data_IF_313406064189
#
_entry.id   IF_313406064189
#
_cell.length_a   1.000
_cell.length_b   1.000
_cell.length_c   1.000
_cell.angle_alpha   90.00
_cell.angle_beta   90.00
_cell.angle_gamma   90.00
#
_symmetry.space_group_name_H-M   'P 1'
#
loop_
_entity.id
_entity.type
_entity.pdbx_description
1 polymer ?
#
# COMPACT_ATOMS: atom_id res chain seq x y z
N UNK A 1 15.88 -18.60 -4.27
CA UNK A 1 14.65 -19.14 -3.93
C UNK A 1 14.71 -19.20 -2.38
N UNK A 2 14.53 -18.21 -1.49
CA UNK A 2 14.62 -18.25 -0.13
C UNK A 2 13.22 -18.71 -0.26
N UNK A 3 13.52 -20.24 0.65
CA UNK A 3 12.46 -20.54 1.96
C UNK A 3 11.88 -19.30 3.07
N UNK A 4 10.16 -19.58 2.70
CA UNK A 4 9.81 -18.94 3.67
C UNK A 4 9.98 -20.29 5.22
N UNK A 5 10.34 -19.60 5.73
CA UNK A 5 10.24 -20.35 7.64
C UNK A 5 8.60 -20.47 7.50
N UNK A 6 7.88 -21.34 7.85
CA UNK A 6 6.55 -21.42 7.82
C UNK A 6 6.52 -20.82 9.42
N UNK A 7 5.42 -19.65 9.24
CA UNK A 7 4.91 -18.98 10.53
C UNK A 7 5.56 -17.93 10.52
N UNK A 8 6.62 -17.22 10.05
CA UNK A 8 7.23 -16.00 10.18
C UNK A 8 6.80 -15.23 9.11
N UNK A 9 6.43 -13.93 9.09
CA UNK A 9 6.31 -12.96 7.96
C UNK A 9 6.36 -11.64 8.24
N UNK A 10 6.57 -10.67 7.44
CA UNK A 10 6.14 -9.06 7.56
C UNK A 10 4.51 -8.87 7.34
N UNK A 11 4.31 -8.33 8.60
CA UNK A 11 3.43 -8.05 8.55
C UNK A 11 3.29 -6.69 7.92
N UNK A 12 3.68 -5.40 8.68
CA UNK A 12 3.95 -3.97 7.92
C UNK A 12 5.20 -4.07 7.82
N UNK A 13 5.97 -2.98 6.85
CA UNK A 13 7.32 -2.80 6.55
C UNK A 13 7.19 -1.33 6.28
N UNK A 14 7.82 -0.34 6.71
CA UNK A 14 7.87 1.29 6.16
C UNK A 14 8.63 2.11 5.93
N UNK A 15 9.08 1.90 5.36
CA UNK A 15 10.43 2.92 5.39
C UNK A 15 10.27 4.63 4.63
N UNK A 16 11.11 5.58 5.73
CA UNK A 16 11.17 6.90 4.94
C UNK A 16 12.04 7.42 4.79
N UNK A 17 12.53 8.47 3.65
CA UNK A 17 13.88 9.48 4.05
C UNK A 17 13.20 10.49 5.21
N UNK A 18 13.87 10.84 5.98
CA UNK A 18 13.35 11.96 6.87
C UNK A 18 14.46 13.13 6.54
N UNK A 19 15.24 13.38 6.36
CA UNK A 19 16.30 13.99 5.36
C UNK A 19 15.69 15.26 4.30
N UNK A 20 14.73 14.05 3.28
CA UNK A 20 13.70 14.59 2.36
C UNK A 20 12.65 15.58 2.81
N UNK A 21 12.43 16.79 2.60
CA UNK A 21 10.95 17.24 2.93
C UNK A 21 10.77 17.24 1.18
N UNK A 22 9.20 16.86 1.21
CA UNK A 22 8.39 16.73 0.43
C UNK A 22 7.24 17.41 0.62
N UNK A 23 7.42 19.07 -0.54
CA UNK A 23 6.03 19.04 -0.66
C UNK A 23 5.11 18.35 -0.95
N UNK A 24 3.88 18.58 -0.23
CA UNK A 24 2.64 17.86 -0.02
C UNK A 24 2.42 17.96 -1.67
N UNK A 25 1.34 17.42 -2.23
CA UNK A 25 0.79 16.63 -3.89
C UNK A 25 -0.39 16.40 -3.70
N UNK A 26 -1.25 15.78 -2.24
CA UNK A 26 -2.19 15.28 -2.41
C UNK A 26 -2.87 15.53 -1.13
N UNK A 27 -4.21 15.89 -1.20
CA UNK A 27 -4.60 16.72 0.23
C UNK A 27 -5.22 15.47 1.23
N UNK A 28 -5.64 16.05 2.66
CA UNK A 28 -6.34 14.72 3.26
C UNK A 28 -7.69 14.44 3.33
N UNK A 29 -8.05 13.47 3.08
CA UNK A 29 -9.81 12.95 3.36
C UNK A 29 -10.79 14.40 3.15
N UNK A 30 -11.40 14.69 2.47
CA UNK A 30 -12.51 14.89 2.77
C UNK A 30 -11.76 16.58 2.51
N UNK A 31 -11.02 16.71 2.94
CA UNK A 31 -10.28 18.06 3.12
C UNK A 31 -9.36 19.01 2.18
N UNK A 32 -10.22 19.59 1.03
CA UNK A 32 -9.00 20.05 -0.46
C UNK A 32 -8.21 20.58 -0.28
N UNK A 33 -7.76 21.51 1.16
CA UNK A 33 -6.59 22.60 1.26
C UNK A 33 -5.89 21.93 2.33
N UNK A 34 -6.24 20.99 3.25
CA UNK A 34 -5.41 20.67 4.45
C UNK A 34 -4.29 19.51 3.54
N UNK A 35 -3.16 19.02 3.80
CA UNK A 35 -2.05 18.26 2.91
C UNK A 35 -2.22 17.16 3.61
N UNK A 36 -2.34 16.27 2.69
CA UNK A 36 -2.16 14.80 3.32
C UNK A 36 -1.43 14.20 4.83
N UNK A 37 -1.95 14.14 6.33
CA UNK A 37 -1.27 13.05 6.81
C UNK A 37 -0.51 11.71 6.18
N UNK A 38 0.95 12.15 5.64
CA UNK A 38 1.51 10.79 5.09
C UNK A 38 1.97 10.17 6.18
N UNK A 39 1.60 8.77 6.16
CA UNK A 39 2.10 7.38 6.96
C UNK A 39 3.69 7.83 7.49
N UNK A 40 4.57 7.88 6.35
CA UNK A 40 5.95 8.35 6.45
C UNK A 40 6.33 9.97 7.02
N UNK A 41 5.09 11.17 6.58
CA UNK A 41 5.24 12.13 7.65
C UNK A 41 5.34 11.59 9.17
N UNK A 42 4.18 11.04 9.71
CA UNK A 42 4.79 10.81 11.02
C UNK A 42 5.86 10.17 11.23
N UNK A 43 6.85 9.73 10.31
CA UNK A 43 8.00 9.09 10.36
C UNK A 43 9.20 10.16 10.53
N UNK A 44 8.24 11.63 9.90
CA UNK A 44 9.07 12.72 9.74
C UNK A 44 9.73 12.99 8.16
N UNK A 45 8.88 12.31 7.60
CA UNK A 45 9.72 12.38 6.24
C UNK A 45 8.80 12.23 5.02
N UNK A 46 9.47 11.97 3.84
CA UNK A 46 8.90 11.20 2.54
C UNK A 46 9.16 9.26 2.41
N UNK A 47 7.69 9.33 2.03
CA UNK A 47 7.71 7.77 2.17
C UNK A 47 9.08 7.18 0.91
N UNK A 48 9.22 6.21 1.15
CA UNK A 48 10.58 5.15 0.33
C UNK A 48 9.46 4.10 -0.25
N UNK A 49 9.89 2.84 0.95
CA UNK A 49 9.18 1.24 0.83
C UNK A 49 8.18 1.23 1.46
N UNK A 50 6.97 1.16 1.23
CA UNK A 50 5.93 0.39 1.87
C UNK A 50 5.47 -0.49 1.78
N UNK A 51 5.16 -1.78 2.39
CA UNK A 51 4.73 -2.73 2.49
C UNK A 51 3.98 -4.03 3.02
N UNK A 52 3.45 -5.04 2.91
CA UNK A 52 3.06 -5.95 4.22
C UNK A 52 3.01 -7.27 3.91
N UNK A 53 1.93 -8.13 4.31
CA UNK A 53 1.73 -9.54 3.81
C UNK A 53 1.54 -9.38 2.71
N UNK A 54 0.90 -8.30 1.94
CA UNK A 54 0.34 -8.02 0.62
C UNK A 54 1.36 -7.99 -0.43
N UNK A 55 3.02 -7.87 0.14
CA UNK A 55 4.14 -7.87 -0.86
C UNK A 55 3.93 -8.52 -2.06
N UNK A 56 3.65 -8.73 -3.12
CA UNK A 56 3.85 -9.35 -4.03
C UNK A 56 5.14 -8.71 -5.20
N UNK A 57 5.15 -9.64 -6.55
CA UNK A 57 6.47 -9.17 -7.24
C UNK A 57 6.43 -7.95 -7.69
N UNK A 58 5.85 -6.95 -7.75
CA UNK A 58 5.83 -5.29 -8.36
C UNK A 58 6.34 -4.40 -7.68
N UNK A 59 6.72 -4.57 -6.24
CA UNK A 59 7.50 -3.83 -5.44
C UNK A 59 6.86 -2.48 -5.31
N UNK A 60 7.38 -1.31 -4.71
CA UNK A 60 7.42 0.21 -4.62
C UNK A 60 7.39 0.68 -6.07
N UNK A 61 6.36 0.96 -6.87
CA UNK A 61 7.03 1.90 -8.26
C UNK A 61 7.34 3.61 -8.46
N UNK A 62 8.63 3.35 -8.85
CA UNK A 62 8.94 4.64 -8.89
C UNK A 62 9.18 5.12 -10.12
N UNK A 63 8.98 4.40 -11.19
CA UNK A 63 9.26 4.66 -12.37
C UNK A 63 7.81 4.11 -13.39
N UNK A 64 7.69 4.34 -14.70
CA UNK A 64 6.61 3.68 -15.51
C UNK A 64 7.02 2.28 -15.85
N UNK A 65 6.32 1.19 -16.01
CA UNK A 65 6.70 -0.26 -16.29
C UNK A 65 7.18 -0.07 -17.53
N UNK A 66 6.92 0.27 -18.22
CA UNK A 66 6.69 0.41 -19.71
C UNK A 66 8.21 1.34 -19.87
N UNK A 67 9.14 1.81 -19.24
CA UNK A 67 10.49 2.60 -19.44
C UNK A 67 10.60 3.48 -20.20
N UNK A 68 9.52 4.37 -20.25
CA UNK A 68 9.35 4.90 -21.17
C UNK A 68 9.30 6.60 -20.50
N UNK A 69 9.80 6.76 -18.91
CA UNK A 69 9.65 7.91 -18.80
C UNK A 69 10.85 8.02 -17.24
N UNK A 70 11.81 8.57 -17.59
CA UNK A 70 12.67 8.95 -16.78
C UNK A 70 12.01 9.38 -15.38
N UNK A 71 11.81 8.72 -14.49
CA UNK A 71 11.22 9.18 -13.05
C UNK A 71 12.13 8.31 -12.14
N UNK A 72 12.33 8.17 -10.87
CA UNK A 72 12.49 7.92 -9.59
C UNK A 72 12.75 8.64 -7.99
N UNK A 73 12.95 7.65 -7.19
CA UNK A 73 12.79 8.42 -5.71
C UNK A 73 14.60 8.84 -5.63
N UNK A 74 14.36 10.46 -5.63
CA UNK A 74 15.48 10.76 -5.79
C UNK A 74 16.83 10.96 -4.73
N UNK A 75 17.75 9.95 -4.20
CA UNK A 75 18.38 10.14 -2.77
C UNK A 75 19.45 11.00 -2.90
N UNK A 76 19.50 11.81 -2.29
CA UNK A 76 20.83 12.54 -2.04
C UNK A 76 22.34 11.56 -0.74
N UNK A 77 23.16 12.13 -1.29
CA UNK A 77 24.22 11.44 -0.47
C UNK A 77 24.44 11.66 1.17
N UNK A 78 23.62 12.25 1.33
CA UNK A 78 23.44 12.58 3.09
C UNK A 78 21.88 12.40 3.02
N UNK A 79 21.21 12.23 2.93
CA UNK A 79 19.87 11.21 2.69
C UNK A 79 20.05 10.66 4.03
N UNK A 80 19.18 10.45 4.35
CA UNK A 80 18.90 9.47 6.00
C UNK A 80 17.39 8.61 5.86
N UNK A 81 17.83 7.18 6.10
CA UNK A 81 16.32 7.00 6.08
C UNK A 81 16.15 6.06 7.70
N UNK A 82 14.90 5.88 8.05
CA UNK A 82 13.90 5.28 9.00
C UNK A 82 13.26 4.48 8.61
N UNK A 83 13.19 3.17 9.50
CA UNK A 83 12.24 2.03 9.24
C UNK A 83 11.48 1.41 10.39
N UNK A 84 10.13 1.33 10.31
CA UNK A 84 9.35 0.80 10.68
C UNK A 84 9.47 -0.89 10.47
N UNK A 85 9.13 -1.63 11.22
CA UNK A 85 8.52 -3.08 10.36
C UNK A 85 8.36 -3.64 11.58
N UNK A 86 6.92 -4.23 11.47
CA UNK A 86 6.34 -5.16 12.24
C UNK A 86 6.66 -6.61 11.72
N UNK A 87 7.05 -7.56 12.42
CA UNK A 87 7.35 -8.60 12.34
C UNK A 87 6.22 -9.92 13.11
N UNK A 88 6.12 -10.56 12.58
CA UNK A 88 4.83 -11.38 12.91
C UNK A 88 5.39 -13.36 13.29
N UNK A 89 5.78 -14.14 14.60
CA UNK A 89 6.40 -15.12 14.38
C UNK A 89 4.91 -15.82 15.29
N UNK A 90 4.94 -16.94 14.34
CA UNK A 90 4.17 -17.81 15.02
C UNK A 90 4.87 -19.12 15.86
N UNK A 91 5.58 -19.29 15.27
CA UNK A 91 6.77 -19.96 16.02
C UNK A 91 7.27 -20.17 17.43
N UNK A 92 6.80 -21.53 18.59
CA UNK A 92 7.73 -20.85 20.00
C UNK A 92 8.74 -21.16 19.92
N UNK A 93 9.59 -21.37 19.09
CA UNK A 93 10.92 -20.79 19.03
C UNK A 93 11.21 -19.28 18.77
N UNK A 94 12.34 -18.94 19.32
CA UNK A 94 12.68 -17.79 18.83
C UNK A 94 13.44 -17.97 17.57
N UNK A 95 13.60 -16.80 16.32
CA UNK A 95 13.88 -16.54 15.09
C UNK A 95 15.04 -15.54 15.09
N UNK A 96 15.77 -15.59 14.44
CA UNK A 96 16.88 -14.86 13.97
C UNK A 96 16.03 -13.88 11.98
N UNK A 97 15.65 -12.84 11.61
CA UNK A 97 15.09 -12.75 10.90
C UNK A 97 15.77 -11.37 10.34
N UNK A 98 16.09 -11.26 8.98
CA UNK A 98 17.17 -10.02 8.48
C UNK A 98 15.64 -9.41 7.04
N UNK A 99 15.58 -8.67 7.04
CA UNK A 99 15.37 -7.95 6.44
C UNK A 99 16.08 -7.02 5.42
N UNK A 100 15.88 -7.32 3.84
CA UNK A 100 16.90 -6.64 2.67
C UNK A 100 15.44 -6.27 2.14
N UNK A 101 16.05 -4.94 1.23
CA UNK A 101 15.51 -4.56 0.17
C UNK A 101 16.40 -4.75 -1.08
N UNK A 102 15.65 -5.33 -2.23
CA UNK A 102 16.08 -4.61 -3.61
C UNK A 102 15.35 -4.22 -4.14
N UNK A 103 16.69 -3.24 -4.60
CA UNK A 103 16.91 -1.60 -5.06
C UNK A 103 17.34 -1.66 -6.19
N UNK A 104 16.68 -0.91 -7.55
CA UNK A 104 17.00 -0.70 -8.89
C UNK A 104 17.38 0.69 -8.78
N UNK A 105 18.57 0.96 -8.72
CA UNK A 105 19.00 2.45 -8.69
C UNK A 105 20.14 2.59 -10.11
N UNK A 106 20.00 3.82 -10.67
CA UNK A 106 21.36 4.65 -11.50
C UNK A 106 21.86 5.65 -10.25
N UNK A 107 23.31 6.36 -11.02
CA UNK A 107 24.29 7.15 -10.26
C UNK A 107 23.70 8.76 -11.13
N UNK A 108 23.21 9.50 -9.96
CA UNK A 108 22.74 11.30 -10.00
C UNK A 108 21.94 11.04 -10.78
N UNK A 109 21.36 11.89 -10.56
CA UNK A 109 19.94 12.93 -11.15
C UNK A 109 19.40 13.26 -12.09
N UNK A 110 18.15 12.16 -12.20
CA UNK A 110 17.77 11.63 -13.57
C UNK A 110 15.91 11.85 -13.48
N UNK A 111 15.62 12.73 -14.55
CA UNK A 111 14.13 12.74 -14.35
C UNK A 111 13.41 13.67 -13.63
N UNK A 112 12.33 13.16 -13.12
CA UNK A 112 11.52 13.98 -12.27
C UNK A 112 11.31 13.33 -10.82
N UNK A 113 11.58 13.81 -9.57
CA UNK A 113 11.36 12.77 -8.77
C UNK A 113 9.89 12.11 -7.57
N UNK A 114 10.06 11.13 -7.83
CA UNK A 114 8.47 10.65 -7.25
C UNK A 114 8.45 10.74 -5.36
N UNK A 115 7.26 11.15 -5.60
CA UNK A 115 6.51 11.63 -4.25
C UNK A 115 5.61 9.81 -4.20
N UNK A 116 5.34 9.87 -2.95
CA UNK A 116 4.46 8.66 -2.18
C UNK A 116 3.43 8.88 -1.35
N UNK A 117 2.49 8.55 -1.63
CA UNK A 117 1.29 8.38 -0.38
C UNK A 117 0.56 7.49 -0.17
N UNK A 118 0.12 6.81 1.19
CA UNK A 118 -0.75 5.69 1.56
C UNK A 118 -2.52 6.71 1.76
N UNK A 119 -2.98 6.29 0.95
CA UNK A 119 -4.50 6.96 1.22
C UNK A 119 -5.40 5.35 1.73
N UNK A 120 -6.15 6.06 2.64
CA UNK A 120 -6.71 5.52 3.52
C UNK A 120 -8.62 5.20 3.14
N UNK A 121 -9.22 4.43 3.04
CA UNK A 121 -10.91 4.32 3.22
C UNK A 121 -11.35 4.90 4.32
N UNK A 122 -11.12 4.45 5.40
CA UNK A 122 -11.37 5.03 6.28
C UNK A 122 -11.40 6.49 6.95
N UNK A 123 -10.38 7.17 6.27
CA UNK A 123 -9.41 8.94 6.30
C UNK A 123 -9.70 9.00 7.87
N UNK A 124 -8.93 7.75 7.96
CA UNK A 124 -8.11 7.83 9.78
C UNK A 124 -8.82 7.60 10.72
N UNK A 125 -9.98 6.22 10.16
CA UNK A 125 -10.68 5.54 10.81
C UNK A 125 -12.14 5.80 10.99
N UNK A 126 -12.35 6.58 10.14
CA UNK A 126 -13.82 6.79 10.51
C UNK A 126 -14.04 7.34 8.90
N UNK A 127 -15.75 6.47 8.44
CA UNK A 127 -16.13 5.09 9.18
C UNK A 127 -15.41 3.81 9.32
N UNK A 128 -15.78 3.08 9.96
CA UNK A 128 -14.95 1.81 10.35
C UNK A 128 -15.31 1.34 8.62
N UNK A 129 -14.30 -0.06 8.63
CA UNK A 129 -14.80 -0.84 7.37
C UNK A 129 -15.61 -1.61 7.42
N UNK A 130 -16.80 -1.38 6.50
CA UNK A 130 -17.83 -2.50 6.41
C UNK A 130 -17.53 -3.79 6.13
N UNK A 131 -18.38 -4.68 7.39
CA UNK A 131 -18.25 -5.76 6.86
C UNK A 131 -19.23 -6.67 6.48
N UNK A 132 -20.05 -7.59 5.93
CA UNK A 132 -21.30 -8.19 5.72
C UNK A 132 -20.95 -9.90 5.48
N UNK A 133 -21.89 -10.53 6.65
CA UNK A 133 -21.22 -12.07 6.77
C UNK A 133 -22.46 -12.86 5.14
N UNK A 134 -23.14 -12.03 4.67
CA UNK A 134 -24.12 -12.51 3.79
C UNK A 134 -24.17 -12.06 2.03
N UNK A 135 -22.54 -11.31 2.07
CA UNK A 135 -22.10 -11.36 0.87
C UNK A 135 -21.59 -9.84 0.52
N UNK A 136 -20.95 -9.04 -0.36
CA UNK A 136 -19.97 -7.99 -0.49
C UNK A 136 -20.04 -6.52 -0.11
N UNK A 137 -18.99 -5.96 0.60
CA UNK A 137 -19.78 -4.91 0.96
C UNK A 137 -18.40 -3.53 0.84
N UNK A 138 -18.74 -2.27 0.99
CA UNK A 138 -18.51 -1.51 0.49
C UNK A 138 -17.62 -0.29 1.25
N UNK A 139 -16.90 0.33 1.94
CA UNK A 139 -16.28 1.18 2.78
C UNK A 139 -15.44 2.43 1.44
N UNK A 140 -16.66 3.43 1.34
CA UNK A 140 -15.68 4.51 0.31
C UNK A 140 -15.27 5.79 1.17
N UNK A 141 -13.93 6.28 1.39
CA UNK A 141 -13.16 7.73 1.56
C UNK A 141 -14.19 8.71 0.77
N UNK A 142 -13.96 10.05 1.97
CA UNK A 142 -13.88 11.05 1.67
C UNK A 142 -13.08 11.38 0.04
N UNK A 143 -13.04 12.73 -0.40
CA UNK A 143 -12.32 13.08 -1.71
C UNK A 143 -10.72 13.26 -1.34
N UNK A 144 -9.57 12.43 -1.80
CA UNK A 144 -8.30 13.62 -1.58
C UNK A 144 -8.46 13.96 -3.13
N UNK A 145 -7.81 15.42 -2.76
CA UNK A 145 -7.30 16.45 -3.76
C UNK A 145 -6.12 17.05 -4.40
N UNK A 146 -5.65 16.81 -5.46
CA UNK A 146 -4.50 16.73 -5.92
C UNK A 146 -4.12 18.52 -5.69
N UNK A 147 -3.02 18.65 -5.21
CA UNK A 147 -2.83 19.78 -5.19
C UNK A 147 -1.76 20.78 -5.99
N UNK A 148 -1.20 19.43 -6.80
CA UNK A 148 -0.05 20.29 -7.83
C UNK A 148 -0.30 19.13 -9.14
N UNK A 149 -0.14 19.85 -10.40
CA UNK A 149 -0.31 18.97 -11.68
C UNK A 149 0.84 18.01 -11.30
N UNK A 150 0.10 16.88 -12.27
CA UNK A 150 1.51 15.87 -12.54
C UNK A 150 0.53 14.36 -12.90
N UNK A 151 1.28 13.47 -12.56
CA UNK A 151 1.25 12.11 -13.36
C UNK A 151 0.95 11.07 -11.64
N UNK A 152 -0.23 10.17 -11.77
CA UNK A 152 0.27 9.04 -10.82
C UNK A 152 1.18 8.01 -12.18
N UNK A 153 2.46 7.88 -11.39
CA UNK A 153 2.66 6.26 -12.10
C UNK A 153 2.16 4.73 -11.75
N UNK A 154 1.44 4.52 -10.75
CA UNK A 154 0.85 3.33 -10.64
C UNK A 154 0.34 3.55 -8.74
N UNK A 155 -0.41 2.55 -8.73
CA UNK A 155 -1.32 2.57 -7.14
C UNK A 155 -1.51 0.91 -6.90
N UNK A 156 -0.73 0.70 -5.59
CA UNK A 156 -1.12 -0.70 -5.19
C UNK A 156 -1.84 -0.42 -3.40
N UNK A 157 -2.95 -1.51 -4.02
CA UNK A 157 -4.25 -1.67 -2.49
C UNK A 157 -2.59 -2.15 -1.84
N UNK A 158 -3.47 -2.32 0.08
CA UNK A 158 -3.44 -3.08 0.91
C UNK A 158 -4.73 -3.06 1.73
N UNK A 159 -4.82 -4.48 1.84
CA UNK A 159 -5.83 -5.23 2.52
C UNK A 159 -5.67 -6.41 3.75
N UNK A 160 -6.15 -6.56 4.17
CA UNK A 160 -6.29 -7.84 5.13
C UNK A 160 -7.42 -9.00 4.70
N UNK A 161 -6.95 -9.85 5.04
CA UNK A 161 -8.39 -11.21 4.90
C UNK A 161 -9.39 -10.82 4.76
N UNK A 162 -10.15 -11.38 4.07
CA UNK A 162 -11.77 -11.11 3.79
C UNK A 162 -12.09 -9.56 2.43
N UNK A 163 -10.70 -9.00 2.48
CA UNK A 163 -11.01 -7.98 1.38
C UNK A 163 -10.53 -8.76 -0.30
N UNK A 164 -11.27 -8.39 -0.94
CA UNK A 164 -11.34 -8.35 -2.27
C UNK A 164 -10.41 -7.45 -3.50
N UNK A 165 -10.99 -6.45 -2.96
CA UNK A 165 -10.09 -5.23 -3.80
C UNK A 165 -10.01 -3.66 -3.28
N UNK A 166 -9.44 -2.67 -3.83
CA UNK A 166 -9.31 -1.75 -3.59
C UNK A 166 -9.57 -0.76 -4.89
N UNK A 167 -10.44 -0.19 -5.22
CA UNK A 167 -10.84 0.61 -6.15
C UNK A 167 -10.85 1.82 -6.01
N UNK A 168 -9.44 2.75 -7.26
CA UNK A 168 -9.85 3.89 -7.12
C UNK A 168 -10.53 4.33 -8.54
N UNK A 169 -11.21 5.55 -7.79
CA UNK A 169 -11.89 6.97 -8.89
C UNK A 169 -10.63 7.59 -8.96
N UNK A 170 -10.66 8.56 -10.02
CA UNK A 170 -10.58 9.78 -10.79
C UNK A 170 -11.48 10.56 -11.07
N UNK A 171 -11.79 11.68 -9.96
CA UNK A 171 -13.34 12.94 -10.71
C UNK A 171 -14.34 11.97 -10.73
N UNK A 172 -14.63 11.26 -9.76
CA UNK A 172 -15.53 10.02 -9.67
C UNK A 172 -15.84 8.89 -10.83
N UNK A 173 -14.93 8.87 -11.84
CA UNK A 173 -14.56 8.06 -12.51
C UNK A 173 -14.09 6.90 -12.22
N UNK A 174 -14.22 5.57 -12.29
CA UNK A 174 -13.07 4.37 -12.20
C UNK A 174 -11.87 4.37 -12.80
N UNK A 175 -11.13 4.40 -12.40
CA UNK A 175 -9.46 4.76 -13.32
C UNK A 175 -8.96 3.21 -12.96
N UNK A 176 -9.24 2.51 -11.88
CA UNK A 176 -8.11 1.36 -11.42
C UNK A 176 -8.89 0.25 -10.06
N UNK A 177 -8.54 -1.02 -10.15
CA UNK A 177 -8.34 -1.27 -8.99
C UNK A 177 -7.32 -2.35 -8.88
N UNK A 178 -7.45 -2.54 -7.31
CA UNK A 178 -5.78 -3.42 -6.91
C UNK A 178 -6.73 -4.30 -6.02
N UNK A 179 -6.73 -5.41 -6.78
CA UNK A 179 -7.26 -7.15 -6.26
C UNK A 179 -6.02 -7.90 -5.39
N UNK A 180 -7.27 -8.35 -4.44
CA UNK A 180 -6.17 -9.35 -3.43
C UNK A 180 -6.13 -10.76 -3.98
N UNK A 181 -4.75 -11.16 -4.01
CA UNK A 181 -4.27 -12.51 -4.75
C UNK A 181 -4.23 -13.24 -3.57
N UNK A 182 -5.02 -14.63 -3.64
CA UNK A 182 -5.01 -15.25 -1.79
C UNK A 182 -4.43 -16.45 -2.75
N UNK A 183 -3.38 -17.11 -1.55
CA UNK A 183 -2.89 -18.52 -1.85
C UNK A 183 -2.46 -19.12 -2.81
N UNK A 184 -1.55 -18.47 -3.77
CA UNK A 184 -1.17 -18.69 -5.08
C UNK A 184 0.22 -20.09 -5.38
N UNK A 185 0.81 -20.22 -4.16
CA UNK A 185 1.90 -21.31 -4.02
C UNK A 185 2.04 -21.80 -3.00
N UNK A 186 1.88 -23.23 -3.39
CA UNK A 186 1.78 -24.44 -2.14
C UNK A 186 2.99 -24.19 -1.34
N UNK A 187 2.16 -24.46 0.21
CA UNK A 187 3.20 -23.42 1.20
C UNK A 187 3.28 -22.10 1.95
N UNK A 188 2.90 -21.45 0.67
CA UNK A 188 2.54 -20.06 1.52
C UNK A 188 0.58 -20.06 2.04
N UNK A 189 0.68 -19.41 3.04
CA UNK A 189 -0.76 -18.79 3.21
C UNK A 189 -1.13 -20.14 4.77
N UNK A 190 -0.43 -20.93 4.66
CA UNK A 190 -1.39 -22.22 5.70
C UNK A 190 -1.25 -21.65 6.71
N UNK A 191 -1.89 -20.80 7.75
CA UNK A 191 -1.66 -21.18 8.73
C UNK A 191 -2.13 -23.03 9.54
N UNK A 192 -1.67 -23.27 10.26
CA UNK A 192 -1.97 -24.68 11.00
C UNK A 192 -3.28 -25.02 11.72
N UNK A 193 -4.09 -24.45 10.96
CA UNK A 193 -5.72 -24.55 11.86
C UNK A 193 -6.26 -25.84 10.77
N UNK A 194 -7.41 -26.58 11.20
CA UNK A 194 -8.16 -27.66 10.79
C UNK A 194 -8.75 -27.11 9.30
N UNK A 195 -9.05 -25.96 8.83
CA UNK A 195 -9.55 -25.35 7.68
C UNK A 195 -8.04 -24.34 6.86
N UNK A 196 -7.57 -24.59 5.31
CA UNK A 196 -7.16 -24.22 5.00
C UNK A 196 -7.36 -22.93 4.69
N UNK A 197 -7.74 -22.12 5.67
CA UNK A 197 -7.78 -20.43 5.08
C UNK A 197 -6.90 -19.94 4.02
N UNK A 198 -7.07 -19.75 3.25
CA UNK A 198 -5.66 -19.09 2.04
C UNK A 198 -5.96 -17.87 2.53
N UNK A 199 -4.61 -17.15 3.00
CA UNK A 199 -4.12 -15.45 3.55
C UNK A 199 -4.13 -15.17 1.83
N UNK A 200 -4.26 -13.73 1.88
CA UNK A 200 -3.72 -12.58 1.16
C UNK A 200 -2.36 -12.88 0.70
N UNK A 201 -1.64 -12.99 -0.54
CA UNK A 201 -0.08 -13.38 -0.79
C UNK A 201 0.48 -12.06 -1.70
N UNK A 202 -0.34 -11.27 -1.49
CA UNK A 202 -0.46 -10.15 -2.96
C UNK A 202 -1.61 -9.73 -3.14
N UNK A 203 -1.15 -8.15 -3.69
CA UNK A 203 -2.20 -7.14 -4.01
C UNK A 203 -1.99 -6.91 -5.81
N UNK A 204 -2.21 -6.91 -6.51
CA UNK A 204 -2.34 -6.51 -7.70
C UNK A 204 -2.11 -4.78 -8.30
N UNK A 205 -1.35 -4.51 -9.44
CA UNK A 205 -0.82 -3.14 -9.22
C UNK A 205 -1.76 -2.47 -10.24
N UNK A 206 -2.10 -1.89 -9.59
CA UNK A 206 -2.98 -0.27 -10.90
C UNK A 206 -1.40 0.11 -11.90
N UNK A 207 -1.54 -0.10 -12.98
CA UNK A 207 -0.63 0.24 -13.41
C UNK A 207 -0.80 1.65 -14.13
N UNK A 208 0.00 2.64 -13.88
CA UNK A 208 -0.52 4.34 -14.60
C UNK A 208 0.76 4.55 -16.18
N UNK A 209 0.63 5.30 -16.62
CA UNK A 209 0.60 6.75 -16.03
C UNK A 209 -0.61 7.38 -15.71
N UNK A 210 -1.34 7.95 -15.32
CA UNK A 210 -2.83 8.61 -14.95
C UNK A 210 -2.30 10.12 -15.24
N UNK A 211 -2.51 11.02 -16.05
CA UNK A 211 -2.53 12.85 -15.82
C UNK A 211 -3.67 13.16 -15.01
N UNK A 212 -2.78 13.83 -14.16
CA UNK A 212 -4.02 14.76 -13.30
C UNK A 212 -3.70 16.04 -13.03
N UNK A 213 -4.73 16.83 -12.93
CA UNK A 213 -4.31 18.41 -12.74
C UNK A 213 -4.60 18.75 -10.99
N UNK A 214 -4.13 20.10 -10.60
CA UNK A 214 -4.09 20.12 -9.62
C UNK A 214 -5.71 20.68 -9.51
N UNK A 215 -6.73 20.28 -8.14
CA UNK A 215 -8.11 20.09 -8.15
C UNK A 215 -8.51 18.99 -8.18
N UNK A 216 -7.96 18.07 -9.32
CA UNK A 216 -8.62 16.51 -9.85
C UNK A 216 -9.02 15.88 -7.98
N UNK A 217 -9.43 15.03 -8.06
CA UNK A 217 -9.69 13.83 -6.65
C UNK A 217 -9.66 12.52 -7.03
N UNK A 218 -8.90 12.29 -6.28
CA UNK A 218 -8.79 10.57 -5.82
C UNK A 218 -9.92 10.06 -4.66
N UNK A 219 -11.12 8.80 -4.93
CA UNK A 219 -11.76 8.08 -4.15
C UNK A 219 -11.29 6.75 -4.21
N UNK A 220 -11.32 6.56 -2.84
CA UNK A 220 -11.31 5.05 -2.63
C UNK A 220 -12.18 4.28 -2.07
N UNK A 221 -12.49 2.87 -2.58
CA UNK A 221 -13.64 2.07 -2.55
C UNK A 221 -12.61 0.97 -2.00
N UNK A 222 -13.08 0.01 -0.74
CA UNK A 222 -12.83 -0.70 -0.46
C UNK A 222 -13.52 -1.74 0.07
N UNK A 223 -13.42 -3.11 -0.88
CA UNK A 223 -14.40 -3.95 -1.08
C UNK A 223 -14.05 -5.07 -0.34
N UNK A 224 -15.29 -5.93 0.38
CA UNK A 224 -15.17 -7.22 1.69
C UNK A 224 -15.79 -7.73 1.06
N UNK A 225 -15.52 -9.29 1.17
CA UNK A 225 -16.76 -10.29 0.72
C UNK A 225 -16.63 -11.43 2.02
N UNK A 226 -16.92 -11.39 2.90
CA UNK A 226 -16.82 -12.74 4.03
C UNK A 226 -17.26 -13.71 3.35
N UNK A 227 -17.92 -14.12 2.91
CA UNK A 227 -18.60 -15.64 2.20
C UNK A 227 -17.54 -16.37 0.87
N UNK A 228 -17.08 -15.13 0.51
CA UNK A 228 -15.71 -15.37 -0.54
C UNK A 228 -14.28 -15.99 0.40
N UNK A 229 -13.93 -14.80 0.74
CA UNK A 229 -13.16 -14.73 1.64
C UNK A 229 -13.30 -14.87 3.43
N UNK A 230 -13.02 -15.82 3.94
CA UNK A 230 -13.31 -15.58 5.39
C UNK A 230 -12.16 -14.45 6.14
N UNK A 231 -12.76 -13.83 7.14
CA UNK A 231 -11.89 -13.35 8.28
C UNK A 231 -10.80 -13.80 8.87
N UNK A 232 -9.49 -13.76 8.84
CA UNK A 232 -8.65 -14.48 9.85
C UNK A 232 -8.87 -14.59 11.47
N UNK A 233 -8.77 -15.20 12.04
CA UNK A 233 -9.03 -15.34 13.87
C UNK A 233 -7.25 -15.17 14.28
N UNK A 234 -7.33 -13.82 15.29
CA UNK A 234 -6.16 -13.53 16.31
C UNK A 234 -5.89 -15.34 16.82
N UNK A 235 -5.15 -15.20 17.76
CA UNK A 235 -4.59 -16.25 18.53
C UNK A 235 -5.43 -16.89 19.62
N UNK A 236 -6.59 -15.41 19.70
CA UNK A 236 -7.52 -15.72 20.74
C UNK A 236 -8.74 -15.73 20.23
N UNK A 237 -9.02 -16.06 18.89
CA UNK A 237 -10.59 -16.40 18.21
C UNK A 237 -11.46 -15.34 17.67
N UNK A 238 -10.89 -14.12 17.92
CA UNK A 238 -11.31 -13.01 17.79
C UNK A 238 -10.92 -12.58 15.97
N UNK A 239 -11.98 -11.68 15.58
CA UNK A 239 -11.65 -11.31 13.89
C UNK A 239 -10.16 -10.28 13.93
N UNK A 240 -9.48 -10.60 12.91
CA UNK A 240 -8.40 -10.22 12.89
C UNK A 240 -8.53 -8.84 12.46
N UNK A 241 -7.81 -7.73 12.52
CA UNK A 241 -8.21 -6.05 12.02
C UNK A 241 -8.23 -6.55 10.23
N UNK A 242 -9.17 -5.14 9.94
CA UNK A 242 -9.37 -5.24 8.41
C UNK A 242 -8.52 -3.62 8.14
N UNK A 243 -8.11 -3.54 6.64
CA UNK A 243 -7.84 -2.65 6.28
C UNK A 243 -8.48 -2.40 4.95
N UNK A 244 -8.27 -0.74 4.44
CA UNK A 244 -8.82 -0.96 3.16
C UNK A 244 -7.71 0.96 2.64
N UNK A 245 -6.43 0.51 2.48
CA UNK A 245 -5.46 1.05 1.77
C UNK A 245 -5.03 1.44 0.44
N UNK A 246 -4.39 2.12 0.08
CA UNK A 246 -3.51 2.17 -1.44
C UNK A 246 -2.77 3.10 -1.22
N UNK A 247 -1.48 2.62 -1.56
CA UNK A 247 -0.04 3.26 -2.15
C UNK A 247 -0.22 3.79 -3.24
N UNK A 248 0.21 5.16 -3.41
CA UNK A 248 -0.38 5.69 -5.05
C UNK A 248 1.35 6.58 -5.35
N UNK A 249 1.96 6.03 -6.12
CA UNK A 249 3.11 7.32 -6.66
C UNK A 249 3.07 8.05 -7.59
N UNK A 250 3.22 9.63 -7.35
CA UNK A 250 3.40 10.21 -8.01
C UNK A 250 4.87 11.25 -8.87
N UNK A 251 4.44 11.88 -9.60
CA UNK A 251 5.85 12.96 -10.02
C UNK A 251 4.30 14.28 -10.49
N UNK A 252 5.58 15.48 -10.38
CA UNK A 252 4.91 16.54 -10.13
C UNK A 252 5.08 16.92 -12.13
N UNK A 253 4.30 17.59 -12.55
CA UNK A 253 5.11 17.84 -13.85
C UNK A 253 6.22 19.34 -13.62
N UNK A 254 6.97 19.05 -14.72
CA UNK A 254 7.92 20.31 -14.20
C UNK A 254 7.45 21.78 -14.66
#
# INVERSE_FOLDING_TARGET
MLMKVAGIYIHHILTSDFTKKQKNWVSNCGSPNAPALNVAGLLGGSAFVGAGEDSSDGGALYTSEDGTRETGYHIGATDSFTGWAEIVNYNKEKKQVYIYYDLEWIPGIHGNDVKMATLIATCGGSPAIKLSKTGPTNTTSGKFYFMEDGKVLGARGHLHDGGVKVALYLNDKFSCASDAVYGSKEGEGAVASAASIKTISGMTTCNGPFPVKKGDSLKLVAIYDLVKHPLRETGSGKAADVMGRMGVSFTANK
#
